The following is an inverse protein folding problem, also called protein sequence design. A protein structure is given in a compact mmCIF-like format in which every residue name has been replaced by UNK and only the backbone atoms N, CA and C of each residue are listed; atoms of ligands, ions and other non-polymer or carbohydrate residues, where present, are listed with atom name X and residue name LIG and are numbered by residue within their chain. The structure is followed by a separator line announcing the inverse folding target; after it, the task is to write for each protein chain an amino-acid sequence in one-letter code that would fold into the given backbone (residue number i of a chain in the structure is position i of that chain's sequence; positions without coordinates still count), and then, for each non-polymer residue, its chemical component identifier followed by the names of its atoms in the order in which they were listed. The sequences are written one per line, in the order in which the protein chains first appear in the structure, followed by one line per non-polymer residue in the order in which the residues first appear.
data_IF_107783929902
#
_entry.id   IF_107783929902
#
_cell.length_a   1.000
_cell.length_b   1.000
_cell.length_c   1.000
_cell.angle_alpha   90.00
_cell.angle_beta   90.00
_cell.angle_gamma   90.00
#
_symmetry.space_group_name_H-M   'P 1'
#
loop_
_entity.id
_entity.type
_entity.pdbx_description
1 polymer ?
#
# COMPACT_ATOMS: atom_id res chain seq x y z
N UNK A 1 8.32 -9.16 -6.23
CA UNK A 1 6.83 -9.77 -5.79
C UNK A 1 5.62 -8.50 -5.96
N UNK A 2 4.88 -9.02 -6.78
CA UNK A 2 3.10 -8.28 -6.87
C UNK A 2 2.55 -8.64 -6.32
N UNK A 3 1.54 -7.50 -5.76
CA UNK A 3 0.75 -7.80 -4.67
C UNK A 3 -0.32 -7.07 -5.43
N UNK A 4 -1.53 -7.57 -5.83
CA UNK A 4 -2.53 -6.84 -6.12
C UNK A 4 -3.67 -6.20 -4.86
N UNK A 5 -3.79 -5.30 -4.62
CA UNK A 5 -4.59 -4.87 -3.12
C UNK A 5 -5.87 -5.01 -3.66
N UNK A 6 -6.60 -5.40 -4.24
CA UNK A 6 -7.72 -5.46 -4.80
C UNK A 6 -8.24 -7.24 -3.77
N UNK A 7 -7.27 -7.78 -3.72
CA UNK A 7 -7.56 -8.92 -3.02
C UNK A 7 -7.92 -8.79 -1.41
N UNK A 8 -8.09 -7.97 -1.36
CA UNK A 8 -8.24 -7.15 0.33
C UNK A 8 -9.85 -6.85 -0.14
N UNK A 9 -10.61 -6.19 -0.87
CA UNK A 9 -11.21 -5.75 -1.40
C UNK A 9 -11.48 -4.80 -2.49
N UNK A 10 -12.45 -3.97 -2.85
CA UNK A 10 -12.43 -2.73 -3.52
C UNK A 10 -12.55 -1.93 -2.74
N UNK A 11 -13.42 -1.68 -1.83
CA UNK A 11 -13.80 -0.83 -1.02
C UNK A 11 -12.68 -0.31 0.48
N UNK A 12 -11.39 0.07 0.38
CA UNK A 12 -10.47 -0.08 1.30
C UNK A 12 -10.66 1.68 2.08
N UNK A 13 -11.01 1.47 3.09
CA UNK A 13 -11.93 2.37 3.68
C UNK A 13 -11.26 2.27 5.48
N UNK A 14 -11.42 1.51 6.23
CA UNK A 14 -11.45 1.40 7.62
C UNK A 14 -9.77 1.16 7.88
N UNK A 15 -9.96 1.46 9.02
CA UNK A 15 -8.45 1.64 9.43
C UNK A 15 -8.46 -0.08 10.23
N UNK A 16 -9.63 -0.56 10.81
CA UNK A 16 -9.07 -1.81 11.13
C UNK A 16 -8.82 -2.90 9.94
N UNK A 17 -9.33 -2.97 9.18
CA UNK A 17 -9.29 -4.10 7.86
C UNK A 17 -8.02 -3.72 7.35
N UNK A 18 -7.35 -2.51 7.39
CA UNK A 18 -6.08 -2.25 6.68
C UNK A 18 -5.21 -3.18 7.86
N UNK A 19 -5.53 -3.17 8.65
CA UNK A 19 -4.82 -3.44 9.50
C UNK A 19 -4.64 -5.32 9.26
N UNK A 20 -5.83 -5.65 9.39
CA UNK A 20 -5.85 -6.87 9.45
C UNK A 20 -5.22 -7.16 7.63
N UNK A 21 -5.45 -6.45 6.52
CA UNK A 21 -4.80 -6.44 5.35
C UNK A 21 -3.36 -6.80 5.44
N UNK A 22 -2.64 -5.56 6.34
CA UNK A 22 -1.60 -5.79 6.74
C UNK A 22 -0.51 -7.07 7.75
N UNK A 23 -1.94 -7.40 8.43
CA UNK A 23 -1.26 -9.09 9.17
C UNK A 23 -1.49 -9.78 8.22
N UNK A 24 -2.36 -9.86 7.12
CA UNK A 24 -2.41 -10.86 6.34
C UNK A 24 -1.35 -10.99 5.09
N UNK A 25 -0.53 -10.22 5.08
CA UNK A 25 0.38 -9.71 3.94
C UNK A 25 1.77 -10.20 4.51
N UNK A 26 1.69 -9.67 5.65
CA UNK A 26 3.10 -9.91 6.65
C UNK A 26 3.98 -11.01 6.41
N UNK A 27 3.30 -12.22 6.60
CA UNK A 27 4.05 -13.63 6.31
C UNK A 27 4.22 -13.25 4.71
N UNK A 28 3.25 -13.46 4.25
CA UNK A 28 4.32 -13.75 2.67
C UNK A 28 4.89 -12.37 1.78
N UNK A 29 5.06 -11.29 2.59
CA UNK A 29 5.96 -10.65 2.51
C UNK A 29 7.88 -10.74 2.87
N UNK A 30 7.67 -11.40 3.84
CA UNK A 30 8.53 -11.83 4.66
C UNK A 30 9.33 -13.19 4.16
N UNK A 31 8.91 -13.92 2.95
CA UNK A 31 9.74 -14.55 2.05
C UNK A 31 10.67 -13.87 0.97
N UNK A 32 10.22 -12.66 0.92
CA UNK A 32 11.07 -12.07 -0.34
C UNK A 32 12.45 -11.94 0.19
N UNK A 33 13.06 -11.82 -1.01
CA UNK A 33 14.67 -11.98 -0.67
C UNK A 33 15.15 -10.23 -0.29
N UNK A 34 16.25 -10.35 0.13
CA UNK A 34 16.97 -9.12 1.02
C UNK A 34 16.77 -7.97 -0.06
N UNK A 35 17.09 -7.94 -1.30
CA UNK A 35 16.76 -7.09 -2.24
C UNK A 35 15.33 -6.87 -3.57
N UNK A 36 14.66 -8.20 -3.10
CA UNK A 36 13.38 -7.90 -3.59
C UNK A 36 12.71 -6.99 -3.85
N UNK A 37 12.22 -6.37 -4.65
CA UNK A 37 11.27 -5.03 -4.84
C UNK A 37 9.54 -5.69 -4.43
N UNK A 38 8.95 -4.79 -3.91
CA UNK A 38 7.69 -4.97 -3.30
C UNK A 38 7.04 -4.37 -4.23
N UNK A 39 6.17 -4.67 -4.92
CA UNK A 39 5.37 -3.94 -5.99
C UNK A 39 3.87 -3.88 -5.95
N UNK A 40 3.63 -3.00 -5.42
CA UNK A 40 1.89 -2.94 -5.07
C UNK A 40 0.94 -2.04 -6.06
N UNK A 41 -0.27 -3.19 -6.84
CA UNK A 41 -1.29 -2.54 -7.75
C UNK A 41 -2.34 -1.82 -7.73
N UNK A 42 -2.98 -0.86 -7.82
CA UNK A 42 -4.00 -0.43 -7.33
C UNK A 42 -5.26 -0.96 -8.46
N UNK A 43 -5.09 -1.78 -9.75
CA UNK A 43 -6.02 -1.87 -10.30
C UNK A 43 -7.25 -2.93 -9.91
N UNK A 44 -8.75 -2.26 -9.80
CA UNK A 44 -9.61 -2.68 -9.58
C UNK A 44 -10.12 -2.28 -8.31
N UNK A 45 -9.24 -1.49 -7.49
CA UNK A 45 -9.66 -0.14 -6.64
C UNK A 45 -10.39 0.50 -6.75
N UNK A 46 -11.84 0.63 -5.70
CA UNK A 46 -12.21 1.64 -6.53
C UNK A 46 -12.53 3.26 -5.39
N UNK A 47 -12.26 2.96 -3.97
CA UNK A 47 -11.81 3.32 -2.70
C UNK A 47 -11.00 3.33 -1.55
N UNK A 48 -9.92 4.00 -1.65
CA UNK A 48 -9.27 3.85 -0.76
C UNK A 48 -8.27 5.16 0.39
N UNK A 49 -8.93 4.56 1.14
CA UNK A 49 -8.98 6.03 2.28
C UNK A 49 -7.45 5.95 3.20
N UNK A 50 -7.06 7.33 3.67
CA UNK A 50 -5.85 6.99 4.60
C UNK A 50 -5.90 6.89 5.47
N UNK A 51 -7.15 6.10 6.37
CA UNK A 51 -7.11 5.47 7.35
C UNK A 51 -6.44 4.03 7.15
N UNK A 52 -7.19 3.28 6.12
CA UNK A 52 -6.38 2.40 5.37
C UNK A 52 -5.22 2.02 5.19
N UNK A 53 -5.21 3.18 4.19
CA UNK A 53 -3.83 3.36 3.88
C UNK A 53 -2.38 3.17 4.67
N UNK A 54 -3.19 4.35 5.60
CA UNK A 54 -2.05 4.17 6.94
C UNK A 54 -1.55 3.28 7.37
N UNK A 55 -2.64 2.05 7.97
CA UNK A 55 -2.30 0.72 8.50
C UNK A 55 -1.67 0.02 7.66
N UNK A 56 -1.77 0.08 6.39
CA UNK A 56 -1.12 -1.26 5.35
C UNK A 56 0.01 -0.44 4.88
N UNK A 57 0.28 1.01 4.01
CA UNK A 57 1.00 1.49 3.70
C UNK A 57 2.29 1.87 4.26
N UNK A 58 1.79 2.58 5.40
CA UNK A 58 2.76 3.14 6.25
C UNK A 58 4.06 2.46 6.79
N UNK A 59 3.46 1.00 7.66
CA UNK A 59 4.28 0.13 8.09
C UNK A 59 5.18 -0.62 6.80
N UNK A 60 4.17 -0.99 5.91
CA UNK A 60 5.30 -1.66 4.75
C UNK A 60 6.49 -0.39 4.26
N UNK A 61 6.29 0.54 4.05
CA UNK A 61 7.51 1.86 3.86
C UNK A 61 8.52 1.44 4.97
N UNK A 62 7.91 1.70 6.29
CA UNK A 62 9.18 1.58 7.39
C UNK A 62 9.99 0.31 7.23
N UNK A 63 9.32 -0.81 6.75
CA UNK A 63 10.23 -1.74 6.56
C UNK A 63 10.70 -2.16 5.46
N UNK A 64 10.34 -1.87 4.09
CA UNK A 64 11.39 -2.15 3.11
C UNK A 64 11.81 -1.11 2.37
N UNK A 65 11.27 0.78 2.55
CA UNK A 65 11.83 1.70 2.01
C UNK A 65 11.82 1.68 0.42
N UNK A 66 13.17 1.72 0.13
CA UNK A 66 12.65 2.08 -1.42
C UNK A 66 12.62 0.73 -2.45
N UNK A 67 12.57 -0.29 -1.87
CA UNK A 67 11.80 -2.09 -2.32
C UNK A 67 10.11 -1.74 -2.56
N UNK A 68 9.79 -0.79 -1.80
CA UNK A 68 8.21 -0.74 -1.66
C UNK A 68 8.13 0.13 -3.22
N UNK A 69 7.60 -0.16 -3.96
CA UNK A 69 6.91 0.27 -5.37
C UNK A 69 5.48 0.52 -5.73
N UNK A 70 4.91 1.54 -5.94
CA UNK A 70 3.51 1.53 -6.10
C UNK A 70 3.26 1.89 -7.57
N UNK A 71 2.77 0.72 -8.15
CA UNK A 71 2.14 0.87 -9.66
C UNK A 71 1.72 2.16 -9.54
N UNK A 72 1.69 2.85 -10.52
CA UNK A 72 1.32 4.21 -11.22
C UNK A 72 -0.76 4.09 -11.41
N UNK A 73 -1.14 5.07 -10.96
CA UNK A 73 -2.82 4.55 -11.11
C UNK A 73 -3.28 6.01 -11.46
N UNK A 74 -4.53 5.87 -12.11
CA UNK A 74 -5.27 7.31 -12.77
C UNK A 74 -6.54 7.26 -11.94
N UNK A 75 -6.69 5.99 -10.67
CA UNK A 75 -8.06 6.65 -9.78
C UNK A 75 -7.50 7.44 -8.35
N UNK A 76 -8.86 8.42 -9.10
CA UNK A 76 -8.52 9.99 -7.71
C UNK A 76 -8.58 9.96 -6.83
N UNK A 77 -9.37 8.71 -6.14
CA UNK A 77 -9.29 8.11 -4.35
C UNK A 77 -7.93 7.42 -4.06
N UNK A 78 -7.14 6.90 -4.72
CA UNK A 78 -5.46 6.68 -4.66
C UNK A 78 -4.81 7.40 -4.58
N UNK A 79 -4.91 8.55 -5.38
CA UNK A 79 -3.72 9.44 -5.65
C UNK A 79 -3.64 10.87 -4.60
N UNK A 80 -5.20 10.93 -4.15
CA UNK A 80 -5.47 11.70 -3.34
C UNK A 80 -5.22 11.23 -1.53
N UNK A 81 -5.28 9.93 -1.68
CA UNK A 81 -4.45 9.39 -0.33
C UNK A 81 -3.28 9.13 -0.15
N UNK A 82 -2.86 8.77 -1.82
CA UNK A 82 -1.18 8.81 -1.30
C UNK A 82 -0.76 9.89 -0.86
N UNK A 83 -1.47 11.34 -1.43
CA UNK A 83 -1.22 12.67 -1.51
C UNK A 83 -0.72 12.76 0.19
N UNK A 84 -1.97 12.53 1.18
CA UNK A 84 -2.13 13.12 2.45
C UNK A 84 -1.39 12.13 3.12
N UNK A 85 -1.25 10.56 2.93
CA UNK A 85 0.33 10.00 3.55
C UNK A 85 1.35 10.44 3.35
N UNK A 86 1.96 10.93 2.07
CA UNK A 86 3.10 11.58 1.86
C UNK A 86 3.39 12.81 2.90
N UNK A 87 1.78 13.78 3.01
CA UNK A 87 2.50 14.82 3.80
C UNK A 87 2.55 13.89 5.22
N UNK A 88 1.47 13.65 5.71
CA UNK A 88 1.55 12.79 6.59
C UNK A 88 2.89 12.18 7.69
N UNK A 89 3.81 11.45 6.79
CA UNK A 89 5.29 10.47 7.22
C UNK A 89 6.14 11.58 6.56
N UNK A 90 5.86 12.29 6.07
CA UNK A 90 7.14 13.28 5.39
C UNK A 90 8.08 12.18 4.41
N UNK A 91 7.53 11.44 3.44
CA UNK A 91 8.06 10.30 2.76
C UNK A 91 7.58 10.28 1.53
N UNK A 92 8.24 10.32 0.72
CA UNK A 92 7.63 9.72 -0.54
C UNK A 92 7.18 8.49 -1.20
N UNK A 93 6.18 7.94 -1.74
CA UNK A 93 6.26 6.60 -2.23
C UNK A 93 6.68 6.76 -3.22
N UNK A 94 7.43 5.42 -3.93
CA UNK A 94 8.46 5.07 -5.26
C UNK A 94 7.28 4.59 -5.67
N UNK A 95 6.98 5.47 -7.19
CA UNK A 95 5.58 5.00 -7.91
C UNK A 95 6.48 4.75 -9.27
N UNK A 96 5.74 3.77 -10.07
CA UNK A 96 6.86 3.43 -11.67
C UNK A 96 5.15 3.40 -12.70
#
# INVERSE_FOLDING_TARGET
MIMELKKFGTTLISRQTGKEAFLAFRPLSKGAKEDEIIELNFDGVLTFSPSWGDEFLTPLLNIYGNRLILKNTSNPSVKATLEILETTIGKEFRKI
#
